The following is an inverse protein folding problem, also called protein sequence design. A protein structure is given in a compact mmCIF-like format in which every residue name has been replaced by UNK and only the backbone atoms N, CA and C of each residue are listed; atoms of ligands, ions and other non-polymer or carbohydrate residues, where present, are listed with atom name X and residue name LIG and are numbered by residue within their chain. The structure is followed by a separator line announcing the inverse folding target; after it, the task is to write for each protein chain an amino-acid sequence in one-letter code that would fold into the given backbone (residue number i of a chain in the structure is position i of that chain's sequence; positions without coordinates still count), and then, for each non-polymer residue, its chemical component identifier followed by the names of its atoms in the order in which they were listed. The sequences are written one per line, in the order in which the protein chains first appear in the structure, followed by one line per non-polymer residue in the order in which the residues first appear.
data_IF_911229931683
#
_entry.id   IF_911229931683
#
_cell.length_a   1.000
_cell.length_b   1.000
_cell.length_c   1.000
_cell.angle_alpha   90.00
_cell.angle_beta   90.00
_cell.angle_gamma   90.00
#
_symmetry.space_group_name_H-M   'P 1'
#
loop_
_entity.id
_entity.type
_entity.pdbx_description
1 polymer ?
#
# COMPACT_ATOMS: atom_id res chain seq x y z
N UNK A 1 -8.57 16.80 54.98
CA UNK A 1 -8.22 15.78 54.49
C UNK A 1 -9.08 14.65 53.92
N UNK A 2 -10.57 14.83 53.80
CA UNK A 2 -11.18 14.14 53.45
C UNK A 2 -11.94 14.09 51.87
N UNK A 3 -12.21 15.56 51.49
CA UNK A 3 -12.82 16.17 50.47
C UNK A 3 -12.00 15.31 49.06
N UNK A 4 -10.71 15.40 48.81
CA UNK A 4 -9.90 15.01 48.24
C UNK A 4 -10.14 13.37 47.49
N UNK A 5 -10.40 12.46 48.55
CA UNK A 5 -10.77 11.25 48.59
C UNK A 5 -12.33 10.76 47.90
N UNK A 6 -13.39 11.97 48.71
CA UNK A 6 -14.53 11.74 47.60
C UNK A 6 -14.85 12.11 47.12
N UNK A 7 -13.99 13.02 46.09
CA UNK A 7 -14.06 13.71 44.79
C UNK A 7 -13.16 12.71 43.70
N UNK A 8 -12.16 11.71 44.54
CA UNK A 8 -11.11 11.29 43.03
C UNK A 8 -10.18 11.53 42.90
N UNK A 9 -9.80 13.48 43.86
CA UNK A 9 -8.79 13.77 43.09
C UNK A 9 -7.69 13.92 44.04
N UNK A 10 -6.46 14.31 43.82
CA UNK A 10 -5.24 14.02 44.74
C UNK A 10 -5.68 15.59 45.61
N UNK A 11 -4.50 15.26 46.89
CA UNK A 11 -4.57 16.42 47.83
C UNK A 11 -4.32 17.66 47.38
N UNK A 12 -3.33 17.45 45.96
CA UNK A 12 -2.54 18.85 46.18
C UNK A 12 -3.54 19.69 44.80
N UNK A 13 -4.54 18.79 44.17
CA UNK A 13 -5.62 19.31 43.33
C UNK A 13 -6.82 20.05 44.14
N UNK A 14 -7.15 19.16 44.96
CA UNK A 14 -8.23 20.06 46.18
C UNK A 14 -7.74 21.19 46.89
N UNK A 15 -6.33 21.09 47.28
CA UNK A 15 -5.91 22.13 47.77
C UNK A 15 -6.52 23.34 46.92
N UNK A 16 -5.55 23.60 45.59
CA UNK A 16 -5.64 24.26 44.39
C UNK A 16 -6.83 24.75 44.26
N UNK A 17 -7.70 23.91 44.60
CA UNK A 17 -9.41 24.32 44.29
C UNK A 17 -9.96 25.10 45.18
N UNK A 18 -9.36 24.82 46.34
CA UNK A 18 -10.05 25.42 47.62
C UNK A 18 -9.10 27.13 47.87
N UNK A 19 -8.08 26.89 47.52
CA UNK A 19 -7.39 28.72 47.64
C UNK A 19 -7.96 29.46 46.35
N UNK A 20 -7.73 28.76 45.14
CA UNK A 20 -8.27 29.62 44.29
C UNK A 20 -9.76 29.09 43.87
N UNK A 21 -10.89 29.83 44.40
CA UNK A 21 -11.85 29.91 44.01
C UNK A 21 -12.52 30.68 42.27
N UNK A 22 -12.70 29.85 41.81
CA UNK A 22 -13.67 30.06 40.41
C UNK A 22 -12.32 30.85 39.91
N UNK A 23 -11.14 30.36 39.00
CA UNK A 23 -10.74 30.43 37.88
C UNK A 23 -11.75 30.58 37.13
N UNK A 24 -12.11 31.17 36.17
CA UNK A 24 -12.71 31.05 35.01
C UNK A 24 -11.88 29.86 34.06
N UNK A 25 -12.88 28.69 33.60
CA UNK A 25 -12.63 27.70 32.81
C UNK A 25 -11.27 28.78 31.66
N UNK A 26 -10.02 28.15 31.85
CA UNK A 26 -8.72 28.33 31.27
C UNK A 26 -9.52 29.43 29.60
N UNK A 27 -9.16 30.38 29.65
CA UNK A 27 -9.46 30.84 27.96
C UNK A 27 -8.60 29.91 26.87
N UNK A 28 -9.70 28.90 26.68
CA UNK A 28 -9.61 27.78 25.08
C UNK A 28 -8.59 28.65 24.41
N UNK A 29 -7.52 27.90 25.06
CA UNK A 29 -5.96 28.23 24.31
C UNK A 29 -5.88 29.22 22.98
N UNK A 30 -5.44 30.22 22.73
CA UNK A 30 -5.28 30.61 21.35
C UNK A 30 -4.59 30.08 20.87
N UNK A 31 -5.68 29.01 19.86
CA UNK A 31 -4.69 27.87 18.69
C UNK A 31 -3.56 28.56 17.66
N UNK A 32 -2.71 27.91 18.28
CA UNK A 32 -1.38 28.65 17.90
C UNK A 32 -1.49 28.09 16.52
N UNK A 33 -1.58 28.76 15.44
CA UNK A 33 -1.34 28.36 13.96
C UNK A 33 -0.46 26.99 13.90
N UNK A 34 -0.51 25.83 12.96
CA UNK A 34 -0.38 24.80 12.67
C UNK A 34 0.62 25.52 11.67
N UNK A 35 2.06 25.04 11.33
CA UNK A 35 3.10 24.83 10.77
C UNK A 35 2.17 24.44 9.23
N UNK A 36 1.46 23.70 9.68
CA UNK A 36 1.00 23.23 8.20
C UNK A 36 0.12 24.78 7.48
N UNK A 37 -0.08 25.53 8.15
CA UNK A 37 -1.40 26.78 7.32
C UNK A 37 -0.83 27.05 6.39
N UNK A 38 0.22 27.83 6.08
CA UNK A 38 0.72 28.63 4.87
C UNK A 38 0.55 27.39 3.78
N UNK A 39 0.82 25.91 3.84
CA UNK A 39 0.78 25.09 2.96
C UNK A 39 -0.40 24.59 2.35
N UNK A 40 -1.77 24.73 3.07
CA UNK A 40 -2.72 24.14 3.32
C UNK A 40 -3.72 24.48 1.47
N UNK A 41 -3.82 25.28 1.52
CA UNK A 41 -3.91 26.35 -0.42
C UNK A 41 -3.69 25.25 -1.34
N UNK A 42 -2.13 25.04 -1.60
CA UNK A 42 -0.93 23.86 -1.92
C UNK A 42 -2.11 22.59 -2.02
N UNK A 43 -2.24 21.93 -0.67
CA UNK A 43 -2.55 21.07 -0.26
C UNK A 43 -3.74 20.30 -0.73
N UNK A 44 -4.90 21.14 -1.03
CA UNK A 44 -5.96 21.72 -1.46
C UNK A 44 -5.93 21.07 -3.02
N UNK A 45 -5.37 22.20 -3.65
CA UNK A 45 -4.70 21.81 -5.07
C UNK A 45 -4.70 20.58 -5.48
N UNK A 46 -3.72 19.68 -4.80
CA UNK A 46 -3.43 18.23 -5.17
C UNK A 46 -4.27 17.70 -4.60
N UNK A 47 -4.79 17.58 -3.09
CA UNK A 47 -6.26 16.66 -3.35
C UNK A 47 -7.14 16.79 -4.21
N UNK A 48 -7.87 18.06 -4.99
CA UNK A 48 -8.30 17.81 -6.09
C UNK A 48 -7.96 16.87 -6.99
N UNK A 49 -6.48 16.96 -7.53
CA UNK A 49 -5.71 16.46 -8.42
C UNK A 49 -6.08 14.97 -7.82
N UNK A 50 -6.52 14.29 -7.14
CA UNK A 50 -6.50 12.76 -6.47
C UNK A 50 -5.43 12.67 -5.29
N UNK A 51 -4.75 13.25 -5.18
CA UNK A 51 -3.34 12.69 -4.36
C UNK A 51 -3.68 13.11 -2.84
N UNK A 52 -4.01 11.96 -2.05
CA UNK A 52 -3.72 11.33 -0.99
C UNK A 52 -2.86 10.83 -0.19
N UNK A 53 -1.88 10.50 -1.33
CA UNK A 53 -0.71 9.81 -0.31
C UNK A 53 0.12 11.08 0.67
N UNK A 54 0.20 10.83 1.71
CA UNK A 54 0.63 11.82 2.45
C UNK A 54 2.34 11.95 2.87
N UNK A 55 3.35 10.01 1.95
CA UNK A 55 4.37 10.20 1.47
C UNK A 55 4.69 11.34 0.63
N UNK A 56 3.95 11.15 -0.23
CA UNK A 56 4.40 11.96 -1.41
C UNK A 56 3.95 13.72 -1.21
N UNK A 57 2.68 13.89 -0.17
CA UNK A 57 2.50 14.88 -0.29
C UNK A 57 3.74 15.46 0.94
N UNK A 58 4.24 14.97 1.96
CA UNK A 58 5.19 15.42 2.79
C UNK A 58 6.74 15.45 1.90
N UNK A 59 6.80 14.80 0.91
CA UNK A 59 7.95 15.25 -0.08
C UNK A 59 8.08 16.35 -0.44
N UNK A 60 6.48 16.53 -1.32
CA UNK A 60 6.61 17.82 -2.21
C UNK A 60 6.47 18.97 -1.18
N UNK A 61 6.07 18.94 -0.21
CA UNK A 61 6.13 19.99 1.08
C UNK A 61 7.43 20.34 1.54
N UNK A 62 8.42 19.49 1.89
CA UNK A 62 9.71 19.46 1.92
C UNK A 62 10.52 20.26 0.90
N UNK A 63 10.02 20.36 -0.28
CA UNK A 63 10.70 21.25 -1.52
C UNK A 63 9.84 22.83 -1.68
N UNK A 64 8.91 22.69 -0.60
CA UNK A 64 8.20 23.94 -0.47
C UNK A 64 9.13 24.86 0.90
N UNK A 65 9.41 24.03 2.08
CA UNK A 65 10.60 25.08 2.79
C UNK A 65 8.95 24.35 3.94
N UNK A 66 8.13 22.83 4.11
CA UNK A 66 7.84 22.85 5.17
C UNK A 66 8.46 22.25 6.20
N UNK A 67 8.92 22.36 7.47
CA UNK A 67 9.99 21.49 8.60
C UNK A 67 8.78 20.87 9.37
N UNK A 68 7.37 20.72 8.99
CA UNK A 68 6.14 20.06 10.03
C UNK A 68 6.33 18.44 10.22
N UNK A 69 5.91 17.70 10.84
CA UNK A 69 5.92 16.35 11.14
C UNK A 69 4.62 15.78 10.01
N UNK A 70 5.15 14.39 9.92
CA UNK A 70 4.01 13.47 9.01
C UNK A 70 2.53 13.68 9.72
N UNK A 71 2.58 13.66 10.82
CA UNK A 71 1.24 13.34 11.84
C UNK A 71 0.08 14.30 11.53
N UNK A 72 0.60 15.74 11.72
CA UNK A 72 -0.13 16.94 11.55
C UNK A 72 -0.93 16.81 10.31
N UNK A 73 0.17 16.01 8.70
CA UNK A 73 -0.46 16.13 7.35
C UNK A 73 -1.24 15.24 7.25
N UNK A 74 -0.95 14.03 7.86
CA UNK A 74 -1.95 12.58 8.08
C UNK A 74 -3.26 13.62 8.50
N UNK A 75 -3.20 13.99 9.88
CA UNK A 75 -4.97 14.26 10.32
C UNK A 75 -5.77 15.98 9.79
N UNK A 76 -4.73 16.18 9.02
CA UNK A 76 -5.15 17.14 7.96
C UNK A 76 -5.77 16.47 6.92
N UNK A 77 -5.28 15.69 6.21
CA UNK A 77 -5.86 15.16 4.97
C UNK A 77 -6.73 14.15 5.20
N UNK A 78 -6.81 13.73 6.96
CA UNK A 78 -7.65 12.34 6.87
C UNK A 78 -9.35 12.54 6.17
N UNK A 79 -9.91 13.91 7.14
CA UNK A 79 -11.23 14.29 6.91
C UNK A 79 -11.66 13.70 5.12
N UNK A 80 -10.57 14.68 4.07
CA UNK A 80 -10.31 14.73 2.59
C UNK A 80 -10.85 12.96 2.27
N UNK A 81 -10.14 12.57 2.33
CA UNK A 81 -10.06 11.18 2.35
C UNK A 81 -11.23 10.65 1.62
N UNK A 82 -11.61 10.03 0.20
CA UNK A 82 -12.53 9.36 -0.03
C UNK A 82 -12.82 7.82 0.47
N UNK A 83 -14.48 7.97 1.15
CA UNK A 83 -15.02 6.74 2.12
C UNK A 83 -14.54 5.71 1.06
N UNK A 84 -13.63 4.69 1.74
CA UNK A 84 -13.57 3.28 0.81
C UNK A 84 -14.43 2.50 1.81
N UNK A 85 -15.73 2.36 1.11
CA UNK A 85 -16.72 1.29 1.46
C UNK A 85 -15.63 0.05 0.92
N UNK A 86 -15.78 -0.81 2.25
CA UNK A 86 -14.85 -2.61 1.99
C UNK A 86 -16.01 -2.84 2.13
N UNK A 87 -16.35 -4.60 1.20
CA UNK A 87 -17.46 -5.59 2.06
C UNK A 87 -16.33 -6.29 2.72
N UNK A 88 -17.00 -6.97 3.82
CA UNK A 88 -16.30 -8.01 4.74
C UNK A 88 -15.89 -9.15 3.92
N UNK A 89 -14.38 -9.71 3.67
CA UNK A 89 -13.92 -10.45 2.58
C UNK A 89 -13.33 -11.44 3.88
N UNK A 90 -13.84 -12.40 4.04
CA UNK A 90 -12.78 -13.97 4.87
C UNK A 90 -11.18 -13.93 4.40
N UNK A 91 -10.64 -13.85 4.70
CA UNK A 91 -9.21 -13.80 4.83
C UNK A 91 -8.80 -15.36 4.58
N UNK A 92 -8.05 -15.62 3.42
CA UNK A 92 -7.72 -16.87 3.41
C UNK A 92 -6.07 -16.69 3.71
N UNK A 93 -5.52 -17.46 4.69
CA UNK A 93 -4.54 -17.65 5.48
C UNK A 93 -3.78 -18.83 4.90
N UNK A 94 -2.03 -18.84 4.13
CA UNK A 94 -0.95 -20.00 4.41
C UNK A 94 0.10 -20.25 4.79
N UNK A 95 0.29 -21.23 5.39
CA UNK A 95 1.49 -21.61 6.12
C UNK A 95 2.22 -20.92 5.53
N UNK A 96 4.11 -20.98 6.59
CA UNK A 96 5.17 -20.48 5.99
C UNK A 96 5.48 -21.16 4.83
N UNK A 97 6.20 -20.21 3.71
CA UNK A 97 6.80 -21.05 2.59
C UNK A 97 5.48 -21.71 1.75
N UNK A 98 4.84 -21.90 2.22
CA UNK A 98 3.73 -22.88 0.82
C UNK A 98 3.40 -22.11 -0.07
N UNK A 99 3.09 -20.67 -0.22
CA UNK A 99 2.28 -19.87 -1.29
C UNK A 99 2.97 -18.26 -1.74
N UNK A 100 3.13 -18.18 -2.94
CA UNK A 100 3.19 -16.83 -3.28
C UNK A 100 2.05 -16.52 -3.98
N UNK A 101 1.54 -15.14 -4.25
CA UNK A 101 0.73 -14.76 -5.48
C UNK A 101 1.46 -13.70 -6.47
N UNK A 102 1.46 -14.05 -7.55
CA UNK A 102 2.29 -13.05 -8.40
C UNK A 102 1.06 -12.43 -9.36
N UNK A 103 1.38 -11.51 -10.15
CA UNK A 103 0.35 -10.82 -10.94
C UNK A 103 1.00 -9.22 -11.92
N UNK A 104 0.96 -9.28 -12.87
CA UNK A 104 1.00 -7.69 -13.54
C UNK A 104 -0.17 -6.83 -13.56
N UNK A 105 0.74 -5.60 -13.40
CA UNK A 105 0.00 -4.29 -13.64
C UNK A 105 0.52 -3.47 -14.64
N UNK A 106 -0.53 -2.56 -15.27
CA UNK A 106 0.25 -1.34 -16.28
C UNK A 106 0.01 -0.32 -15.40
N UNK A 107 0.87 0.45 -15.50
CA UNK A 107 1.18 1.65 -14.74
C UNK A 107 1.94 2.94 -15.77
N UNK A 108 1.01 4.02 -16.09
CA UNK A 108 0.84 4.94 -16.44
C UNK A 108 1.85 6.06 -15.67
N UNK A 109 3.26 6.82 -16.19
CA UNK A 109 4.12 7.75 -15.77
C UNK A 109 3.71 8.68 -16.58
N UNK A 110 3.98 10.16 -16.14
CA UNK A 110 4.59 11.37 -17.04
C UNK A 110 6.26 11.72 -16.98
N UNK A 111 6.81 11.71 -18.32
CA UNK A 111 8.23 12.14 -17.92
C UNK A 111 8.22 13.65 -17.61
N UNK A 112 9.21 13.86 -17.69
CA UNK A 112 9.55 15.64 -17.31
C UNK A 112 9.06 16.60 -19.06
N UNK A 113 9.31 15.77 -19.96
CA UNK A 113 8.51 16.70 -21.05
C UNK A 113 7.18 16.52 -21.11
N UNK A 114 6.31 15.82 -19.98
CA UNK A 114 5.08 16.13 -20.07
C UNK A 114 4.44 14.52 -20.69
N UNK A 115 5.36 13.67 -21.70
CA UNK A 115 4.72 12.53 -22.46
C UNK A 115 4.19 11.17 -21.48
N UNK A 116 3.37 11.12 -21.87
CA UNK A 116 2.66 10.21 -20.99
C UNK A 116 3.61 8.39 -21.83
N UNK A 117 4.17 7.70 -20.86
CA UNK A 117 4.72 6.31 -20.39
C UNK A 117 3.94 5.27 -20.32
N UNK A 118 3.74 4.33 -20.89
CA UNK A 118 3.36 2.90 -20.18
C UNK A 118 4.56 1.73 -19.56
N UNK A 119 4.58 1.69 -18.05
CA UNK A 119 5.35 0.60 -17.51
C UNK A 119 4.58 -0.81 -16.87
N UNK A 120 5.00 -1.84 -17.56
CA UNK A 120 4.71 -2.93 -17.15
C UNK A 120 4.85 -3.16 -15.11
N UNK A 121 4.00 -3.42 -14.41
CA UNK A 121 5.02 -3.82 -12.99
C UNK A 121 5.12 -5.53 -12.53
N UNK A 122 5.47 -5.95 -11.80
CA UNK A 122 5.75 -7.10 -11.85
C UNK A 122 5.05 -7.03 -10.10
N UNK A 123 4.05 -7.72 -9.56
CA UNK A 123 4.35 -7.76 -8.50
C UNK A 123 4.54 -9.20 -7.66
N UNK A 124 4.95 -9.66 -6.91
CA UNK A 124 4.41 -10.96 -5.91
C UNK A 124 4.79 -10.55 -4.79
N UNK A 125 3.81 -11.19 -3.85
CA UNK A 125 3.51 -11.33 -2.62
C UNK A 125 3.65 -13.14 -2.01
N UNK A 126 4.33 -13.07 -0.69
CA UNK A 126 4.27 -14.50 0.17
C UNK A 126 2.98 -14.19 1.14
N UNK A 127 2.14 -15.15 1.16
CA UNK A 127 0.79 -15.46 1.56
C UNK A 127 0.79 -15.67 3.04
N UNK A 128 2.33 -15.94 3.75
CA UNK A 128 2.16 -15.59 5.27
C UNK A 128 2.45 -14.43 5.97
N UNK A 129 4.02 -14.24 5.38
CA UNK A 129 4.61 -13.09 5.61
C UNK A 129 3.70 -11.34 5.59
N UNK A 130 3.66 -11.71 4.04
CA UNK A 130 3.20 -10.65 3.25
C UNK A 130 4.35 -9.64 3.24
N UNK A 131 5.16 -10.20 2.92
CA UNK A 131 6.59 -9.87 1.99
C UNK A 131 6.54 -9.57 0.53
N UNK A 132 6.74 -8.29 0.16
CA UNK A 132 6.34 -8.25 -1.23
C UNK A 132 7.75 -8.04 -1.46
N UNK A 133 7.39 -7.89 -3.44
CA UNK A 133 8.18 -7.95 -4.33
C UNK A 133 7.92 -7.12 -5.76
N UNK A 134 8.42 -5.94 -5.81
CA UNK A 134 7.67 -4.91 -7.29
C UNK A 134 8.91 -4.95 -7.89
N UNK A 135 8.78 -5.39 -9.34
CA UNK A 135 9.85 -5.05 -10.21
C UNK A 135 8.93 -4.33 -11.94
N UNK A 136 9.77 -3.10 -11.94
CA UNK A 136 8.85 -2.67 -13.45
C UNK A 136 10.06 -2.90 -14.23
N UNK A 137 9.09 -3.32 -15.18
CA UNK A 137 9.83 -3.45 -16.53
C UNK A 137 8.98 -2.92 -17.97
N UNK A 138 9.60 -3.29 -18.88
CA UNK A 138 9.44 -2.41 -20.70
C UNK A 138 8.01 -3.53 -21.04
N UNK A 139 8.39 -5.08 -20.77
CA UNK A 139 7.11 -5.78 -21.28
C UNK A 139 6.80 -6.66 -20.25
N UNK A 140 5.54 -7.62 -20.25
CA UNK A 140 5.05 -8.19 -20.06
C UNK A 140 4.87 -9.29 -20.67
N UNK A 141 6.15 -10.01 -21.03
CA UNK A 141 6.84 -11.14 -21.57
C UNK A 141 6.78 -12.59 -20.74
N UNK A 142 6.93 -13.72 -21.20
CA UNK A 142 7.43 -14.78 -20.49
C UNK A 142 8.82 -14.93 -19.56
N UNK A 143 9.88 -14.01 -20.37
CA UNK A 143 11.26 -14.22 -20.32
C UNK A 143 11.42 -12.98 -19.28
N UNK A 144 10.66 -11.79 -19.28
CA UNK A 144 10.52 -10.90 -18.11
C UNK A 144 9.78 -11.45 -17.09
N UNK A 145 8.82 -12.21 -17.25
CA UNK A 145 8.51 -12.74 -15.35
C UNK A 145 9.22 -13.48 -15.16
N UNK A 146 9.83 -14.75 -15.81
CA UNK A 146 10.58 -15.77 -15.59
C UNK A 146 11.80 -14.74 -14.62
N UNK A 147 12.60 -14.06 -15.21
CA UNK A 147 13.69 -12.91 -14.60
C UNK A 147 13.07 -12.40 -13.40
N UNK A 148 11.81 -11.42 -13.48
CA UNK A 148 11.33 -11.16 -11.93
C UNK A 148 10.75 -12.16 -11.26
N UNK A 149 10.42 -13.17 -11.04
CA UNK A 149 10.20 -14.55 -10.15
C UNK A 149 11.88 -14.91 -9.96
N UNK A 150 12.94 -14.92 -10.68
CA UNK A 150 14.09 -15.61 -9.82
C UNK A 150 15.01 -14.02 -8.78
N UNK A 151 14.41 -12.92 -9.59
CA UNK A 151 14.45 -12.22 -8.25
C UNK A 151 13.82 -11.90 -7.62
N UNK A 152 12.85 -12.04 -7.33
CA UNK A 152 11.67 -11.88 -6.30
C UNK A 152 12.10 -13.37 -5.36
N UNK A 153 12.32 -14.33 -6.07
CA UNK A 153 13.20 -15.60 -4.86
C UNK A 153 14.62 -15.45 -4.22
N UNK A 154 15.16 -14.78 -5.14
CA UNK A 154 16.34 -14.11 -4.46
C UNK A 154 16.53 -13.01 -3.77
N UNK A 155 15.10 -12.19 -2.96
CA UNK A 155 14.62 -11.63 -2.51
C UNK A 155 13.97 -12.03 -1.25
N UNK A 156 13.34 -12.74 -1.54
CA UNK A 156 13.32 -13.72 -0.09
C UNK A 156 13.90 -14.56 -0.09
N UNK A 157 14.74 -15.27 -0.31
CA UNK A 157 15.77 -15.79 0.51
C UNK A 157 15.57 -17.12 0.04
N UNK A 158 14.48 -17.72 -1.53
CA UNK A 158 13.88 -19.09 -1.40
C UNK A 158 12.82 -18.94 -2.37
N UNK A 159 12.38 -20.33 -2.90
CA UNK A 159 11.40 -20.81 -3.26
C UNK A 159 10.15 -20.88 -2.82
N UNK A 160 8.77 -20.82 -3.07
CA UNK A 160 7.61 -21.11 -2.42
C UNK A 160 7.06 -22.33 -2.80
N UNK A 161 6.60 -22.88 -1.93
CA UNK A 161 5.70 -24.32 -2.82
C UNK A 161 5.16 -24.17 -3.86
N UNK A 162 4.70 -23.48 -3.90
CA UNK A 162 3.17 -22.88 -5.01
C UNK A 162 3.64 -21.18 -5.00
N UNK A 163 3.10 -21.25 -6.23
CA UNK A 163 2.96 -19.81 -7.19
C UNK A 163 1.39 -19.68 -7.70
N UNK A 164 0.81 -18.90 -7.05
CA UNK A 164 -0.56 -18.56 -7.75
C UNK A 164 -0.45 -17.32 -8.54
N UNK A 165 -1.28 -17.60 -9.52
CA UNK A 165 -1.29 -16.94 -11.33
C UNK A 165 -2.88 -16.60 -11.36
N UNK A 166 -2.52 -15.81 -12.31
CA UNK A 166 -4.02 -15.87 -12.82
C UNK A 166 -3.48 -16.54 -14.37
N UNK A 167 -4.89 -16.86 -15.14
CA UNK A 167 -4.91 -17.64 -16.61
C UNK A 167 -4.21 -17.04 -17.65
N UNK A 168 -3.45 -16.25 -17.34
CA UNK A 168 -2.28 -15.31 -18.59
C UNK A 168 -2.28 -16.13 -19.92
N UNK A 169 -1.85 -15.73 -20.72
CA UNK A 169 -1.79 -16.99 -21.76
C UNK A 169 0.02 -17.01 -22.29
N UNK A 170 1.04 -16.12 -21.04
CA UNK A 170 2.39 -16.58 -20.95
C UNK A 170 2.48 -17.88 -20.12
N UNK A 171 1.55 -18.22 -19.24
CA UNK A 171 1.40 -18.79 -17.93
C UNK A 171 0.47 -20.06 -18.65
N UNK A 172 -0.71 -19.96 -19.04
CA UNK A 172 -1.64 -20.72 -19.57
C UNK A 172 -1.76 -20.97 -20.93
N UNK A 173 -1.12 -21.94 -21.85
CA UNK A 173 -1.55 -22.42 -23.03
C UNK A 173 -3.40 -22.48 -23.46
N UNK A 174 -3.52 -23.44 -22.28
CA UNK A 174 -5.28 -23.79 -22.73
C UNK A 174 -5.81 -24.21 -21.81
N UNK A 175 -7.12 -25.02 -22.03
CA UNK A 175 -7.62 -25.69 -21.21
C UNK A 175 -8.54 -26.80 -21.82
N UNK A 176 -8.22 -28.20 -21.37
CA UNK A 176 -9.02 -29.53 -21.95
C UNK A 176 -9.70 -30.05 -20.76
N UNK A 177 -11.05 -30.25 -21.11
CA UNK A 177 -11.60 -31.27 -20.03
C UNK A 177 -11.04 -30.77 -18.10
N UNK A 178 -11.65 -29.28 -18.42
CA UNK A 178 -11.26 -28.57 -17.38
C UNK A 178 -10.13 -28.99 -16.89
N UNK A 179 -8.55 -29.13 -17.31
CA UNK A 179 -7.94 -29.43 -16.76
C UNK A 179 -6.65 -28.01 -17.48
N UNK A 180 -5.95 -27.55 -16.91
CA UNK A 180 -4.81 -26.38 -17.19
C UNK A 180 -3.86 -27.12 -18.17
N UNK A 181 -3.66 -26.54 -19.42
CA UNK A 181 -2.72 -26.59 -20.11
C UNK A 181 -1.56 -25.57 -19.78
N UNK A 182 -0.61 -25.70 -19.22
CA UNK A 182 0.62 -24.84 -19.10
C UNK A 182 1.40 -24.54 -20.74
N UNK A 183 2.10 -23.11 -20.22
CA UNK A 183 2.97 -22.95 -20.97
C UNK A 183 4.00 -24.08 -20.84
N UNK A 184 4.56 -24.76 -22.06
CA UNK A 184 5.71 -25.66 -21.52
C UNK A 184 7.04 -24.83 -21.56
N UNK A 185 7.69 -23.70 -21.97
CA UNK A 185 8.61 -22.98 -21.09
C UNK A 185 8.65 -22.67 -20.12
N UNK A 186 7.28 -22.13 -19.35
CA UNK A 186 7.05 -22.02 -17.99
C UNK A 186 6.80 -23.04 -17.30
N UNK A 187 6.33 -24.36 -17.80
CA UNK A 187 6.13 -25.47 -16.89
C UNK A 187 7.54 -25.95 -16.71
N UNK A 188 8.54 -25.94 -17.60
CA UNK A 188 9.84 -26.25 -17.83
C UNK A 188 10.41 -25.28 -16.26
N UNK A 189 10.59 -23.72 -16.39
CA UNK A 189 11.02 -23.23 -15.72
C UNK A 189 10.49 -23.21 -13.78
N UNK A 190 9.26 -23.61 -13.94
CA UNK A 190 8.60 -24.29 -12.11
C UNK A 190 9.02 -25.41 -11.90
N UNK A 191 9.33 -26.31 -13.11
CA UNK A 191 10.22 -27.35 -12.49
C UNK A 191 11.52 -27.40 -12.20
N UNK A 192 12.25 -26.59 -12.91
CA UNK A 192 13.73 -26.08 -12.56
C UNK A 192 13.93 -25.51 -11.64
N UNK A 193 12.89 -24.46 -10.79
CA UNK A 193 12.75 -23.68 -9.51
C UNK A 193 12.18 -24.15 -8.56
N UNK A 194 11.49 -25.64 -8.55
CA UNK A 194 11.25 -26.54 -7.64
C UNK A 194 9.65 -25.94 -6.80
N UNK A 195 8.82 -25.16 -8.24
CA UNK A 195 7.27 -24.63 -6.79
C UNK A 195 6.20 -25.17 -8.37
N UNK A 196 5.51 -25.48 -7.19
CA UNK A 196 3.89 -25.82 -8.17
C UNK A 196 3.27 -24.69 -8.82
N UNK A 197 3.03 -24.80 -10.20
CA UNK A 197 2.40 -23.36 -10.30
C UNK A 197 0.60 -23.69 -10.21
N UNK A 198 0.08 -22.98 -10.18
CA UNK A 198 -1.48 -22.81 -9.73
C UNK A 198 -2.07 -21.77 -10.06
N UNK A 199 -3.13 -21.78 -11.00
CA UNK A 199 -4.25 -20.51 -11.66
C UNK A 199 -5.56 -20.53 -10.58
N UNK A 200 -5.79 -19.38 -10.56
CA UNK A 200 -7.01 -19.03 -9.89
C UNK A 200 -8.08 -19.78 -10.27
N UNK A 201 -9.11 -19.77 -9.96
CA UNK A 201 -10.42 -20.75 -10.54
C UNK A 201 -11.02 -19.60 -10.97
N UNK A 202 -11.62 -19.90 -12.08
CA UNK A 202 -12.37 -19.09 -12.67
C UNK A 202 -13.90 -18.73 -11.71
N UNK A 203 -13.90 -17.38 -12.10
CA UNK A 203 -14.97 -16.66 -11.45
C UNK A 203 -15.26 -16.48 -9.99
N UNK A 204 -13.64 -17.04 -8.89
CA UNK A 204 -13.50 -16.82 -7.69
C UNK A 204 -12.92 -15.46 -7.02
N UNK A 205 -12.74 -14.19 -7.13
CA UNK A 205 -11.84 -13.26 -7.36
C UNK A 205 -10.82 -13.17 -5.91
N UNK A 206 -11.86 -14.39 -4.73
CA UNK A 206 -11.38 -13.82 -3.59
C UNK A 206 -10.19 -14.60 -3.51
N UNK A 207 -9.90 -15.64 -4.16
CA UNK A 207 -7.88 -16.41 -4.19
C UNK A 207 -6.70 -15.67 -4.58
N UNK A 208 -7.08 -14.88 -5.12
CA UNK A 208 -6.19 -13.49 -5.32
C UNK A 208 -5.94 -12.13 -4.89
N UNK A 209 -6.82 -11.97 -4.01
CA UNK A 209 -6.86 -10.68 -2.93
C UNK A 209 -5.69 -10.17 -2.30
N UNK A 210 -4.78 -10.73 -2.30
CA UNK A 210 -3.59 -10.03 -1.57
C UNK A 210 -2.36 -9.33 -2.79
N UNK A 211 -2.26 -10.12 -4.07
CA UNK A 211 -1.38 -9.22 -4.80
C UNK A 211 -2.56 -8.46 -6.12
N UNK A 212 -3.49 -8.53 -5.85
CA UNK A 212 -4.50 -7.47 -6.73
C UNK A 212 -4.50 -6.23 -5.83
N UNK A 213 -4.31 -6.03 -4.66
CA UNK A 213 -4.61 -5.05 -3.38
C UNK A 213 -3.02 -4.33 -3.52
N UNK A 214 -1.63 -5.22 -3.61
CA UNK A 214 -0.73 -4.51 -4.07
C UNK A 214 -0.24 -3.96 -5.26
N UNK A 215 -1.11 -4.52 -6.46
CA UNK A 215 -1.24 -3.31 -8.33
C UNK A 215 -2.09 -2.60 -7.41
N UNK A 216 -2.82 -2.70 -6.75
CA UNK A 216 -3.61 -1.31 -6.53
C UNK A 216 -2.92 0.06 -5.85
N UNK A 217 -2.86 -1.10 -4.83
CA UNK A 217 -1.50 -0.29 -4.17
C UNK A 217 -0.01 0.66 -4.60
N UNK A 218 0.41 0.63 -5.92
CA UNK A 218 1.24 0.49 -6.54
C UNK A 218 0.87 1.73 -7.70
N UNK A 219 -0.41 1.41 -8.34
CA UNK A 219 -0.93 2.35 -9.16
C UNK A 219 -1.59 3.62 -8.50
N UNK A 220 -2.22 2.90 -7.04
CA UNK A 220 -2.74 4.65 -6.39
C UNK A 220 -1.71 5.32 -5.46
N UNK A 221 -0.51 4.82 -4.93
CA UNK A 221 0.22 5.48 -4.23
C UNK A 221 1.67 5.74 -4.42
N UNK A 222 2.00 4.41 -5.55
CA UNK A 222 3.28 4.86 -5.98
C UNK A 222 3.58 5.83 -7.09
N UNK A 223 2.83 6.00 -8.16
CA UNK A 223 2.57 6.44 -9.43
C UNK A 223 2.42 8.05 -8.97
N UNK A 224 1.08 8.17 -8.19
CA UNK A 224 0.84 9.42 -8.18
C UNK A 224 1.33 10.73 -7.53
N UNK A 225 1.59 11.56 -8.11
CA UNK A 225 2.36 12.59 -7.86
C UNK A 225 3.56 12.44 -7.87
N UNK A 226 4.22 11.40 -8.05
CA UNK A 226 5.93 11.56 -8.55
C UNK A 226 6.04 11.44 -9.90
N UNK A 227 7.37 12.47 -10.50
CA UNK A 227 7.86 12.70 -11.70
C UNK A 227 9.28 11.54 -11.35
N UNK A 228 9.59 11.18 -13.12
CA UNK A 228 10.29 10.23 -13.14
C UNK A 228 11.27 10.51 -14.31
N UNK A 229 12.29 10.10 -13.79
CA UNK A 229 13.95 10.45 -14.59
C UNK A 229 13.98 9.39 -15.55
N UNK A 230 14.21 9.52 -16.90
CA UNK A 230 14.37 7.97 -17.94
C UNK A 230 16.13 7.87 -17.46
#
# INVERSE_FOLDING_TARGET
YSIGREIGVSKNTARKYMTQPAQPHGLKGVRKGSKLDPYKPQLGIWMQQGIFNCVVLLERLRTLGYDGGMSILKEYVHPYRPAKSAPAVRRYETPSGKQAQMDWGICQYQDQSGALHKVAVFVMILGYSRTKYIEFVSRCDLRSMERCMLNAFLYFGGVPKEVLTDNMKTVVAGREAGKVIWNAQFSDFAVEMGFLPKVCRVRKPQTKGKVERLVRYVKENFFPGRKFTD
#
